data_IF_737728010425
#
_entry.id   IF_737728010425
#
_cell.length_a   1.000
_cell.length_b   1.000
_cell.length_c   1.000
_cell.angle_alpha   90.00
_cell.angle_beta   90.00
_cell.angle_gamma   90.00
#
_symmetry.space_group_name_H-M   'P 1'
#
loop_
_entity.id
_entity.type
_entity.pdbx_description
1 polymer ?
#
# COMPACT_ATOMS: atom_id res chain seq x y z
N UNK A 1 -10.05 -12.92 16.92
CA UNK A 1 -11.25 -13.18 15.77
C UNK A 1 -12.68 -13.59 16.19
N UNK A 2 -13.17 -13.59 17.71
CA UNK A 2 -13.83 -14.60 17.98
C UNK A 2 -14.98 -13.47 17.54
N UNK A 3 -15.31 -11.96 18.05
CA UNK A 3 -16.04 -11.11 17.71
C UNK A 3 -17.08 -11.41 15.99
N UNK A 4 -15.66 -11.41 15.50
CA UNK A 4 -16.31 -11.21 13.81
C UNK A 4 -16.78 -12.80 13.16
N UNK A 5 -17.04 -13.77 14.09
CA UNK A 5 -17.60 -14.88 13.33
C UNK A 5 -18.82 -15.02 13.53
N UNK A 6 -19.56 -15.15 12.39
CA UNK A 6 -21.20 -15.52 12.49
C UNK A 6 -21.23 -17.00 13.10
N UNK A 7 -20.28 -17.73 12.31
CA UNK A 7 -20.62 -19.01 12.68
C UNK A 7 -19.64 -20.39 12.15
N UNK A 8 -19.48 -21.69 12.27
CA UNK A 8 -18.87 -22.50 11.65
C UNK A 8 -19.66 -23.21 10.76
N UNK A 9 -19.40 -23.84 9.63
CA UNK A 9 -19.55 -25.34 8.41
C UNK A 9 -18.60 -25.84 7.80
N UNK A 10 -19.00 -27.16 8.40
CA UNK A 10 -17.64 -28.16 7.81
C UNK A 10 -16.27 -27.17 7.93
N UNK A 11 -15.78 -27.06 9.45
CA UNK A 11 -14.98 -27.15 9.83
C UNK A 11 -14.17 -25.54 9.38
N UNK A 12 -15.34 -25.07 8.73
CA UNK A 12 -15.00 -23.40 8.55
C UNK A 12 -15.20 -22.18 8.79
N UNK A 13 -14.82 -21.50 9.43
CA UNK A 13 -15.79 -20.59 9.99
C UNK A 13 -15.84 -19.42 9.00
N UNK A 14 -17.13 -19.23 9.18
CA UNK A 14 -17.99 -17.93 8.55
C UNK A 14 -17.86 -16.69 9.19
N UNK A 15 -16.91 -15.77 8.52
CA UNK A 15 -17.26 -14.28 8.81
C UNK A 15 -18.66 -13.80 8.77
N UNK A 16 -19.10 -12.47 9.45
CA UNK A 16 -19.87 -12.21 9.22
C UNK A 16 -19.90 -10.77 8.83
N UNK A 17 -20.82 -10.71 7.95
CA UNK A 17 -20.35 -9.50 6.68
C UNK A 17 -21.32 -8.07 7.32
N UNK A 18 -21.88 -8.63 8.28
CA UNK A 18 -22.70 -7.13 8.87
C UNK A 18 -21.80 -6.53 9.28
N UNK A 19 -20.54 -7.16 10.11
CA UNK A 19 -19.81 -6.44 10.93
C UNK A 19 -18.44 -6.21 10.20
N UNK A 20 -18.26 -6.89 9.09
CA UNK A 20 -17.25 -6.88 7.94
C UNK A 20 -17.87 -5.63 7.13
N UNK A 21 -18.71 -5.24 6.58
CA UNK A 21 -19.48 -4.41 5.65
C UNK A 21 -19.51 -2.67 7.24
N UNK A 22 -19.59 -2.87 7.74
CA UNK A 22 -19.86 -1.76 8.84
C UNK A 22 -18.10 -1.43 8.96
N UNK A 23 -17.20 -2.40 9.26
CA UNK A 23 -15.43 -1.92 9.59
C UNK A 23 -14.94 -2.12 8.19
N UNK A 24 -15.43 -2.34 7.01
CA UNK A 24 -14.56 -1.99 5.80
C UNK A 24 -15.05 -0.55 5.55
N UNK A 25 -16.48 0.04 5.74
CA UNK A 25 -16.84 1.13 5.42
C UNK A 25 -16.03 2.30 6.44
N UNK A 26 -15.88 2.10 7.91
CA UNK A 26 -14.70 3.18 8.70
C UNK A 26 -13.98 3.30 7.85
N UNK A 27 -12.90 1.70 7.47
CA UNK A 27 -11.25 1.51 6.68
C UNK A 27 -11.97 2.51 5.71
N UNK A 28 -12.78 2.47 4.43
CA UNK A 28 -12.84 3.48 3.25
C UNK A 28 -12.51 5.16 3.52
N UNK A 29 -13.50 5.08 5.09
CA UNK A 29 -13.96 6.94 5.05
C UNK A 29 -12.49 7.07 5.75
N UNK A 30 -11.68 6.26 6.36
CA UNK A 30 -10.58 6.57 7.11
C UNK A 30 -9.24 7.09 5.96
N UNK A 31 -9.14 5.95 5.01
CA UNK A 31 -8.41 5.93 3.69
C UNK A 31 -8.70 7.40 2.62
N UNK A 32 -10.00 7.36 2.45
CA UNK A 32 -10.40 8.85 1.83
C UNK A 32 -10.15 9.87 2.63
N UNK A 33 -10.08 10.42 3.91
CA UNK A 33 -9.20 11.69 4.66
C UNK A 33 -8.12 11.73 4.34
N UNK A 34 -7.45 10.11 4.79
CA UNK A 34 -6.11 10.11 4.95
C UNK A 34 -5.17 10.84 3.45
N UNK A 35 -5.98 10.81 1.95
CA UNK A 35 -5.56 10.81 1.00
C UNK A 35 -6.07 12.01 0.23
N UNK A 36 -7.49 12.74 1.13
CA UNK A 36 -7.76 13.96 1.14
C UNK A 36 -6.68 14.84 1.48
N UNK A 37 -5.85 14.27 2.53
CA UNK A 37 -5.15 15.40 3.32
C UNK A 37 -3.72 15.34 2.62
N UNK A 38 -3.70 14.69 1.11
CA UNK A 38 -2.46 14.29 0.50
C UNK A 38 -1.33 12.73 1.41
N UNK A 39 -2.27 12.21 1.93
CA UNK A 39 -1.85 11.49 3.09
C UNK A 39 -1.20 10.10 1.63
N UNK A 40 -0.09 9.44 1.80
CA UNK A 40 0.33 8.36 1.24
C UNK A 40 0.00 7.17 1.94
N UNK A 41 -0.17 5.95 1.46
CA UNK A 41 -0.65 4.18 1.26
C UNK A 41 0.16 3.49 1.16
N UNK A 42 0.24 2.69 1.77
CA UNK A 42 1.51 1.93 1.18
C UNK A 42 0.70 0.68 1.12
N UNK A 43 0.25 -0.22 0.02
CA UNK A 43 -0.14 -1.10 -0.34
C UNK A 43 0.88 -3.08 -0.20
N UNK A 44 0.47 -3.40 1.09
CA UNK A 44 1.30 -4.66 1.26
C UNK A 44 0.59 -5.94 0.79
N UNK A 45 1.42 -6.64 0.13
CA UNK A 45 0.72 -8.16 0.15
C UNK A 45 1.33 -9.15 -0.51
N UNK A 46 2.10 -10.03 -0.13
CA UNK A 46 3.58 -11.17 -0.38
C UNK A 46 2.94 -11.70 -0.69
N UNK A 47 1.83 -12.41 -0.70
CA UNK A 47 1.32 -13.73 -0.80
C UNK A 47 1.18 -13.64 -2.35
N UNK A 48 0.98 -15.28 -2.98
CA UNK A 48 0.84 -15.17 -4.15
C UNK A 48 -0.18 -14.89 -4.81
N UNK A 49 -1.47 -15.21 -4.41
CA UNK A 49 -3.00 -14.82 -4.93
C UNK A 49 -3.05 -13.00 -4.62
N UNK A 50 -1.76 -12.84 -4.16
CA UNK A 50 -2.07 -10.70 -3.82
C UNK A 50 -1.06 -9.97 -4.48
N UNK A 51 -0.05 -10.85 -4.96
CA UNK A 51 0.86 -10.01 -5.80
C UNK A 51 0.58 -8.83 -6.62
N UNK A 52 0.32 -9.78 -7.74
CA UNK A 52 -0.14 -8.98 -8.99
C UNK A 52 -1.27 -7.86 -8.41
N UNK A 53 -1.97 -8.58 -8.01
CA UNK A 53 -3.27 -7.76 -7.88
C UNK A 53 -2.88 -6.28 -6.65
N UNK A 54 -2.57 -6.66 -5.64
CA UNK A 54 -1.46 -5.47 -4.75
C UNK A 54 -0.93 -3.92 -6.20
N UNK A 55 0.06 -5.08 -6.91
CA UNK A 55 0.64 -3.71 -7.79
C UNK A 55 -0.03 -3.62 -8.98
N UNK A 56 -0.98 -4.05 -9.31
CA UNK A 56 -2.38 -3.44 -10.46
C UNK A 56 -2.92 -2.04 -9.69
N UNK A 57 -3.62 -2.49 -8.50
CA UNK A 57 -3.91 -1.79 -7.82
C UNK A 57 -3.75 -0.30 -7.13
N UNK A 58 -2.31 -0.72 -7.07
CA UNK A 58 -1.72 0.33 -5.78
C UNK A 58 -1.33 1.61 -7.42
N UNK A 59 -0.56 1.15 -8.39
CA UNK A 59 -0.22 1.64 -9.31
C UNK A 59 -1.42 2.28 -10.34
N UNK A 60 -2.50 1.86 -10.07
CA UNK A 60 -3.90 2.36 -10.50
C UNK A 60 -3.84 4.03 -9.93
N UNK A 61 -4.15 3.60 -8.69
CA UNK A 61 -4.34 5.10 -7.30
C UNK A 61 -2.71 5.57 -7.43
N UNK A 62 -1.63 5.28 -8.17
CA UNK A 62 -0.27 5.87 -7.97
C UNK A 62 0.26 6.14 -6.40
N UNK A 63 -0.26 5.25 -5.67
CA UNK A 63 0.05 4.60 -4.19
C UNK A 63 1.67 3.48 -4.30
N UNK A 64 2.68 3.67 -3.33
CA UNK A 64 3.75 2.87 -3.45
C UNK A 64 3.32 1.38 -2.76
N UNK A 65 3.56 0.46 -2.77
CA UNK A 65 3.77 -0.92 -2.80
C UNK A 65 4.76 -1.72 -2.67
N UNK A 66 4.48 -3.08 -1.68
CA UNK A 66 5.35 -3.81 -1.74
C UNK A 66 4.48 -5.51 -2.06
N UNK A 67 4.98 -5.96 -2.86
CA UNK A 67 4.63 -7.42 -3.26
C UNK A 67 5.28 -8.95 -3.73
N UNK A 68 6.24 -8.47 -3.26
CA UNK A 68 7.20 -9.74 -3.63
C UNK A 68 8.06 -9.90 -2.13
N UNK A 69 8.63 -9.08 -1.42
CA UNK A 69 8.95 -9.60 0.12
C UNK A 69 9.22 -8.11 1.05
N UNK A 70 8.65 -7.80 2.29
CA UNK A 70 8.66 -6.95 3.10
C UNK A 70 10.80 -7.54 3.60
N UNK A 71 11.53 -6.20 3.27
CA UNK A 71 12.75 -6.14 3.90
C UNK A 71 12.42 -5.82 5.64
N UNK A 72 12.80 -6.28 6.47
CA UNK A 72 12.91 -6.19 8.09
C UNK A 72 14.09 -4.62 7.75
N UNK A 73 13.38 -3.38 8.42
CA UNK A 73 13.68 -2.03 8.67
C UNK A 73 12.80 -1.35 7.35
N UNK A 74 12.05 -1.69 6.42
CA UNK A 74 11.54 -1.35 5.44
C UNK A 74 11.30 0.57 5.93
N UNK A 75 10.39 0.31 7.37
CA UNK A 75 9.86 1.25 7.94
C UNK A 75 10.87 2.03 8.69
N UNK A 76 10.89 0.91 10.03
CA UNK A 76 12.27 1.76 11.21
C UNK A 76 13.69 2.31 10.38
N UNK A 77 14.23 1.40 9.11
CA UNK A 77 15.30 2.08 8.97
C UNK A 77 15.27 2.31 7.43
N UNK A 78 14.56 3.06 7.25
CA UNK A 78 13.89 4.00 5.94
C UNK A 78 15.16 4.97 5.55
N UNK A 79 16.10 4.87 5.87
CA UNK A 79 17.13 5.66 5.87
C UNK A 79 18.25 5.05 5.34
N UNK A 80 18.67 3.68 5.23
CA UNK A 80 19.09 2.69 4.47
C UNK A 80 18.65 2.88 3.45
N UNK A 81 17.26 2.15 3.53
CA UNK A 81 16.19 1.94 2.32
C UNK A 81 16.16 2.76 1.17
N UNK A 82 16.26 4.07 1.73
CA UNK A 82 16.39 5.53 0.54
C UNK A 82 17.73 5.00 -0.08
N UNK A 83 19.01 5.20 0.49
CA UNK A 83 20.23 4.71 -0.23
C UNK A 83 20.38 3.40 -0.92
N UNK A 84 19.27 2.32 -1.04
CA UNK A 84 18.92 1.33 -2.12
C UNK A 84 18.46 1.82 -3.09
N UNK A 85 17.30 2.38 -2.38
CA UNK A 85 16.70 3.50 -3.52
C UNK A 85 17.53 4.14 -4.45
N UNK A 86 17.78 4.89 -4.32
CA UNK A 86 18.95 5.58 -5.07
C UNK A 86 20.06 5.22 -5.72
N UNK A 87 20.47 3.81 -5.54
CA UNK A 87 21.35 2.97 -5.80
C UNK A 87 20.59 2.26 -6.92
N UNK A 88 19.38 2.01 -6.83
CA UNK A 88 18.48 1.61 -7.61
C UNK A 88 18.37 2.03 -8.64
N UNK A 89 18.14 3.33 -8.78
CA UNK A 89 17.81 4.55 -9.73
C UNK A 89 19.01 4.78 -10.65
N UNK A 90 20.05 4.82 -10.18
CA UNK A 90 21.38 5.18 -10.50
C UNK A 90 21.52 3.43 -11.76
N UNK A 91 21.23 2.62 -11.19
CA UNK A 91 21.22 1.42 -11.95
C UNK A 91 20.16 1.11 -12.99
N UNK A 92 18.96 2.13 -12.87
CA UNK A 92 18.50 2.32 -13.97
C UNK A 92 18.63 2.99 -15.35
N UNK A 93 19.17 4.06 -14.64
CA UNK A 93 19.97 5.19 -15.48
C UNK A 93 21.06 5.19 -16.10
N UNK A 94 22.17 4.04 -15.60
CA UNK A 94 23.01 3.23 -16.41
C UNK A 94 22.38 2.34 -17.55
N UNK A 95 21.37 1.73 -17.12
CA UNK A 95 20.98 0.91 -18.58
C UNK A 95 20.00 1.48 -19.88
N UNK A 96 19.44 2.75 -19.39
CA UNK A 96 19.00 3.62 -20.35
C UNK A 96 20.12 4.46 -20.96
N UNK A 97 21.39 4.51 -20.63
CA UNK A 97 22.51 5.57 -21.21
C UNK A 97 23.16 4.79 -22.05
N UNK A 98 23.14 3.10 -21.79
CA UNK A 98 23.84 2.59 -22.74
C UNK A 98 24.96 2.12 -22.08
N UNK A 99 25.44 2.75 -20.97
CA UNK A 99 26.84 2.44 -20.15
C UNK A 99 27.30 1.09 -20.30
N UNK A 100 25.56 0.40 -19.87
CA UNK A 100 25.86 -1.72 -19.58
C UNK A 100 26.42 -2.12 -20.87
N UNK A 101 26.52 -1.40 -21.88
CA UNK A 101 27.01 -1.82 -23.34
C UNK A 101 28.39 -2.00 -23.70
N UNK A 102 28.56 -1.04 -22.75
CA UNK A 102 30.15 -1.07 -22.77
C UNK A 102 30.74 -1.86 -21.95
N UNK A 103 30.50 -2.61 -21.01
CA UNK A 103 31.05 -3.82 -19.75
C UNK A 103 30.86 -5.18 -20.58
N UNK A 104 31.95 -5.72 -20.04
CA UNK A 104 32.12 -7.07 -20.16
C UNK A 104 30.44 -7.84 -20.24
N UNK A 105 30.30 -8.71 -20.83
CA UNK A 105 29.41 -9.84 -21.24
C UNK A 105 28.86 -10.33 -19.44
N UNK A 106 29.98 -10.80 -18.64
CA UNK A 106 29.78 -11.10 -17.49
C UNK A 106 29.29 -10.18 -16.42
N UNK A 107 30.16 -8.81 -16.53
CA UNK A 107 29.29 -7.78 -15.81
C UNK A 107 28.04 -7.06 -16.14
N UNK A 108 28.02 -7.09 -17.09
CA UNK A 108 26.46 -6.94 -17.59
C UNK A 108 25.27 -7.67 -17.19
N UNK A 109 25.75 -9.02 -17.55
CA UNK A 109 24.88 -10.26 -16.92
C UNK A 109 24.55 -9.91 -15.12
N UNK A 110 25.79 -9.76 -14.52
CA UNK A 110 25.56 -9.38 -12.90
C UNK A 110 24.68 -8.39 -12.20
N UNK A 111 25.05 -7.09 -13.27
CA UNK A 111 24.37 -5.92 -13.10
C UNK A 111 22.83 -6.25 -13.29
N UNK A 112 22.31 -6.59 -14.54
CA UNK A 112 21.05 -6.97 -15.15
C UNK A 112 20.52 -7.86 -13.68
N UNK A 113 20.90 -8.78 -13.59
CA UNK A 113 20.66 -10.27 -12.58
C UNK A 113 20.20 -9.02 -11.03
N UNK A 114 21.45 -7.98 -10.58
CA UNK A 114 21.10 -6.99 -9.79
C UNK A 114 20.32 -6.36 -9.56
N UNK A 115 19.75 -5.49 -10.69
CA UNK A 115 18.38 -4.60 -11.22
C UNK A 115 17.28 -5.57 -11.08
N UNK A 116 17.36 -6.64 -11.17
CA UNK A 116 16.18 -7.35 -11.36
C UNK A 116 15.58 -7.65 -9.65
N UNK A 117 16.65 -7.51 -9.54
CA UNK A 117 16.28 -8.26 -8.18
C UNK A 117 16.03 -7.21 -6.94
N UNK A 118 16.39 -5.83 -7.24
CA UNK A 118 17.07 -4.86 -6.80
C UNK A 118 14.91 -4.24 -6.77
N UNK A 119 14.67 -3.96 -8.35
CA UNK A 119 12.85 -3.98 -8.76
C UNK A 119 12.10 -4.95 -8.30
N UNK A 120 11.71 -6.13 -7.99
CA UNK A 120 11.30 -6.92 -7.31
C UNK A 120 11.40 -6.51 -5.54
N UNK A 121 12.42 -6.36 -5.08
CA UNK A 121 12.51 -6.07 -3.58
C UNK A 121 12.05 -4.39 -3.15
N UNK A 122 12.24 -3.51 -4.19
CA UNK A 122 11.88 -2.09 -3.25
C UNK A 122 11.52 -1.10 -4.71
N UNK A 123 11.17 -1.98 -6.01
CA UNK A 123 11.05 -0.90 -6.63
C UNK A 123 9.55 -0.44 -6.76
N UNK A 124 8.75 -1.03 -5.69
CA UNK A 124 6.86 -0.23 -5.56
C UNK A 124 6.97 0.56 -4.42
N UNK A 125 8.37 0.66 -4.28
CA UNK A 125 8.27 1.83 -3.17
C UNK A 125 9.82 3.25 -3.66
N UNK A 126 10.56 2.75 -4.98
CA UNK A 126 11.12 3.90 -5.52
C UNK A 126 10.64 5.29 -5.61
N UNK A 127 9.73 5.85 -5.87
CA UNK A 127 8.82 7.09 -5.61
C UNK A 127 8.73 7.82 -4.58
N UNK A 128 8.61 6.51 -3.53
CA UNK A 128 8.27 7.17 -1.78
C UNK A 128 9.49 8.38 -1.30
N UNK A 129 9.58 9.30 -0.90
CA UNK A 129 10.13 10.20 -0.54
C UNK A 129 10.56 10.48 0.80
N UNK A 130 9.12 9.78 1.89
CA UNK A 130 8.65 10.07 3.43
C UNK A 130 8.50 8.67 3.37
N UNK A 131 8.22 8.29 4.93
CA UNK A 131 7.39 7.23 5.29
C UNK A 131 6.06 7.56 4.59
N UNK A 132 5.22 6.06 4.66
CA UNK A 132 3.48 6.02 4.25
C UNK A 132 3.13 6.94 5.49
N UNK A 133 2.10 7.12 5.69
CA UNK A 133 1.02 7.93 6.39
C UNK A 133 0.77 6.79 7.12
N UNK A 134 -0.03 5.88 6.15
CA UNK A 134 -0.68 4.64 6.80
C UNK A 134 -0.58 3.19 6.06
N UNK A 135 -0.74 1.85 5.96
CA UNK A 135 -0.49 1.08 5.50
C UNK A 135 -1.92 0.12 4.82
N UNK A 136 -2.18 -0.83 4.11
CA UNK A 136 -2.78 -1.68 3.87
C UNK A 136 -2.30 -2.69 3.51
N UNK A 137 -3.00 -3.37 4.92
CA UNK A 137 -2.43 -4.88 4.52
C UNK A 137 -2.85 -6.21 4.29
N UNK A 138 -2.72 -6.97 3.54
CA UNK A 138 -3.28 -8.13 3.56
C UNK A 138 -2.71 -9.65 3.97
N UNK A 139 -3.56 -10.34 4.72
CA UNK A 139 -3.35 -11.62 5.56
C UNK A 139 -2.07 -10.66 6.77
N UNK A 140 -2.51 -10.32 7.96
CA UNK A 140 -1.67 -10.02 9.11
C UNK A 140 -0.31 -11.51 9.53
N UNK A 141 -1.27 -12.11 9.45
CA UNK A 141 0.14 -13.42 9.85
C UNK A 141 1.58 -13.61 8.61
N UNK A 142 1.09 -13.55 7.66
CA UNK A 142 2.03 -12.87 6.94
C UNK A 142 2.97 -11.94 6.86
N UNK A 143 2.72 -10.94 7.28
CA UNK A 143 3.30 -9.40 7.19
C UNK A 143 3.35 -9.17 9.05
N UNK A 144 3.60 -9.92 9.65
CA UNK A 144 4.05 -9.77 11.07
C UNK A 144 5.24 -8.36 11.30
N UNK A 145 5.80 -8.12 10.53
CA UNK A 145 7.15 -7.81 10.92
C UNK A 145 7.01 -6.47 10.26
N UNK A 146 5.96 -5.91 8.90
CA UNK A 146 5.68 -5.00 8.61
C UNK A 146 4.23 -4.08 9.85
N UNK A 147 3.81 -4.82 10.18
CA UNK A 147 2.87 -4.75 10.90
C UNK A 147 3.87 -4.05 12.63
N UNK A 148 4.43 -5.29 13.18
CA UNK A 148 5.43 -4.63 14.10
C UNK A 148 6.00 -2.75 13.66
N UNK A 149 7.04 -2.92 12.88
CA UNK A 149 7.37 -2.01 12.21
C UNK A 149 6.70 -0.44 12.47
N UNK A 150 5.65 -0.82 11.94
CA UNK A 150 4.58 0.27 11.80
C UNK A 150 4.23 1.10 13.07
N UNK A 151 3.46 -0.56 13.96
CA UNK A 151 2.96 -0.11 15.28
C UNK A 151 4.21 0.95 16.17
N UNK A 152 5.57 0.46 15.92
CA UNK A 152 6.52 0.91 16.57
C UNK A 152 6.84 2.47 16.00
N UNK A 153 6.45 2.85 14.91
CA UNK A 153 6.40 4.26 14.42
C UNK A 153 4.96 4.86 14.48
N UNK A 154 4.18 4.52 15.23
CA UNK A 154 2.86 4.79 15.30
C UNK A 154 2.21 5.19 13.96
N UNK A 155 2.32 4.39 12.71
CA UNK A 155 1.94 4.37 11.67
C UNK A 155 0.60 3.72 11.75
N UNK A 156 -0.51 3.97 11.32
CA UNK A 156 -1.84 3.35 11.44
C UNK A 156 -1.93 2.25 10.33
N UNK A 157 -2.64 1.28 10.45
CA UNK A 157 -2.80 -0.04 9.74
C UNK A 157 -4.15 -0.28 9.39
N UNK A 158 -4.94 -0.46 8.16
CA UNK A 158 -5.83 -1.05 7.87
C UNK A 158 -5.01 -2.11 6.71
N UNK A 159 -6.01 -3.48 7.85
CA UNK A 159 -5.99 -4.69 7.22
C UNK A 159 -6.84 -5.73 7.33
N UNK A 160 -7.10 -6.57 6.33
CA UNK A 160 -7.87 -7.81 5.67
C UNK A 160 -7.06 -8.77 6.73
N UNK A 161 -8.03 -9.48 7.84
CA UNK A 161 -7.83 -10.35 9.21
C UNK A 161 -8.84 -11.26 8.69
N UNK A 162 -8.34 -12.77 8.15
CA UNK A 162 -9.17 -14.30 8.10
C UNK A 162 -9.00 -14.26 10.16
N UNK A 163 -9.67 -15.45 9.59
CA UNK A 163 -10.78 -16.35 11.23
C UNK A 163 -9.35 -16.96 12.27
N UNK A 164 -8.37 -17.08 11.13
CA UNK A 164 -7.19 -17.78 11.95
C UNK A 164 -6.24 -17.11 12.74
N UNK A 165 -6.05 -15.10 12.43
CA UNK A 165 -5.77 -14.57 12.45
C UNK A 165 -5.69 -13.32 13.78
N UNK A 166 -4.95 -13.32 14.77
CA UNK A 166 -5.04 -12.42 15.81
C UNK A 166 -5.18 -10.66 15.34
N UNK A 167 -6.60 -9.75 15.22
CA UNK A 167 -7.02 -8.56 14.96
C UNK A 167 -5.53 -7.33 15.76
N UNK A 168 -4.84 -7.90 16.44
CA UNK A 168 -4.83 -7.23 17.97
C UNK A 168 -3.65 -6.10 16.92
N UNK A 169 -3.00 -4.78 17.23
CA UNK A 169 -1.96 -3.99 16.52
C UNK A 169 -2.99 -3.90 15.48
N UNK A 170 -3.85 -3.46 15.13
CA UNK A 170 -4.68 -3.31 13.49
C UNK A 170 -5.57 -1.78 14.04
N UNK A 171 -5.48 -1.29 13.55
CA UNK A 171 -6.18 -0.19 13.86
C UNK A 171 -7.94 -0.07 12.95
N UNK A 172 -7.84 -0.31 11.99
CA UNK A 172 -9.17 -0.62 11.14
C UNK A 172 -8.94 -1.80 10.25
N UNK A 173 -9.70 -3.17 11.24
CA UNK A 173 -9.51 -4.04 10.64
C UNK A 173 -10.82 -4.31 9.66
N UNK A 174 -10.47 -5.24 8.58
CA UNK A 174 -11.63 -5.37 7.55
C UNK A 174 -11.50 -7.01 7.94
N UNK A 175 -13.03 -7.48 8.65
CA UNK A 175 -12.78 -9.11 8.36
C UNK A 175 -13.10 -9.56 7.58
N UNK A 176 -12.00 -10.36 7.10
CA UNK A 176 -12.60 -11.52 5.53
C UNK A 176 -11.37 -12.05 4.83
N UNK A 177 -12.05 -12.59 3.85
CA UNK A 177 -10.57 -13.74 3.19
C UNK A 177 -9.49 -13.00 2.77
N UNK A 178 -8.42 -13.44 3.21
CA UNK A 178 -6.98 -13.20 2.63
C UNK A 178 -6.26 -13.98 1.39
N UNK A 179 -7.04 -15.01 1.22
CA UNK A 179 -6.36 -16.20 0.41
C UNK A 179 -7.01 -16.31 -1.23
N UNK A 180 -8.20 -15.89 -1.23
CA UNK A 180 -9.01 -15.93 -2.41
C UNK A 180 -8.39 -14.70 -3.80
N UNK A 181 -8.14 -14.69 -4.18
CA UNK A 181 -7.53 -13.89 -4.81
C UNK A 181 -8.93 -12.65 -5.71
N UNK A 182 -10.36 -13.81 -5.87
CA UNK A 182 -11.11 -12.37 -5.73
C UNK A 182 -11.68 -11.59 -4.47
N UNK A 183 -11.29 -12.06 -3.71
CA UNK A 183 -11.42 -11.27 -2.33
C UNK A 183 -10.34 -10.45 -2.12
N UNK A 184 -9.22 -11.00 -2.17
CA UNK A 184 -8.09 -9.55 -2.07
C UNK A 184 -8.55 -8.80 -2.69
N UNK A 185 -8.95 -8.98 -4.05
CA UNK A 185 -9.02 -7.91 -5.36
C UNK A 185 -10.14 -7.09 -4.98
N UNK A 186 -11.38 -7.21 -4.48
CA UNK A 186 -12.22 -6.43 -3.99
C UNK A 186 -11.66 -5.67 -2.58
N UNK A 187 -10.80 -6.12 -1.82
CA UNK A 187 -10.69 -5.38 -0.76
C UNK A 187 -9.47 -3.94 -1.62
N UNK A 188 -8.42 -4.76 -2.19
CA UNK A 188 -7.54 -3.97 -2.83
C UNK A 188 -7.79 -3.01 -4.12
N UNK A 189 -8.95 -3.04 -4.89
CA UNK A 189 -9.60 -2.04 -5.50
C UNK A 189 -10.33 -1.07 -4.85
N UNK A 190 -10.90 -1.83 -3.71
CA UNK A 190 -11.83 -0.49 -2.93
C UNK A 190 -11.13 0.28 -2.23
N UNK A 191 -10.09 0.01 -1.52
CA UNK A 191 -9.09 1.17 -1.00
C UNK A 191 -8.60 1.77 -2.06
N UNK A 192 -7.68 1.14 -3.28
CA UNK A 192 -7.72 2.24 -4.50
C UNK A 192 -8.78 3.71 -4.70
N UNK A 193 -9.76 2.76 -5.17
CA UNK A 193 -11.52 3.57 -5.29
C UNK A 193 -11.08 4.91 -4.14
N UNK A 194 -11.26 4.88 -3.17
CA UNK A 194 -11.30 5.62 -2.07
C UNK A 194 -10.39 6.84 -2.13
N UNK A 195 -8.42 5.79 -2.39
CA UNK A 195 -7.70 6.78 -2.14
C UNK A 195 -7.63 7.70 -3.25
N UNK A 196 -8.34 7.40 -4.67
CA UNK A 196 -8.72 8.30 -5.71
C UNK A 196 -9.88 9.30 -5.37
N UNK A 197 -10.99 8.74 -4.94
CA UNK A 197 -11.85 9.73 -4.48
C UNK A 197 -11.43 10.96 -3.37
N UNK A 198 -10.57 10.50 -2.25
CA UNK A 198 -10.35 11.36 -1.34
C UNK A 198 -9.33 12.46 -2.36
N UNK A 199 -8.25 12.00 -3.03
CA UNK A 199 -7.89 13.37 -3.96
C UNK A 199 -8.50 13.71 -5.07
N UNK A 200 -9.73 12.95 -5.26
CA UNK A 200 -10.47 14.48 -6.26
C UNK A 200 -10.64 15.30 -5.32
N UNK A 201 -11.79 15.07 -4.05
CA UNK A 201 -12.37 16.07 -3.12
C UNK A 201 -11.46 17.06 -3.28
N UNK A 202 -10.06 16.83 -2.98
CA UNK A 202 -8.65 17.66 -2.70
C UNK A 202 -8.63 18.86 -4.13
N UNK A 203 -9.10 18.50 -4.91
CA UNK A 203 -8.73 19.33 -6.11
C UNK A 203 -9.91 20.04 -6.37
N UNK A 204 -11.05 19.43 -6.31
CA UNK A 204 -12.53 19.89 -6.20
C UNK A 204 -12.78 21.15 -5.03
N UNK A 205 -12.29 20.88 -4.05
CA UNK A 205 -11.79 22.43 -2.75
C UNK A 205 -11.26 22.91 -3.17
N UNK A 206 -9.57 22.76 -3.44
CA UNK A 206 -9.04 24.22 -4.29
C UNK A 206 -9.63 24.72 -5.32
N UNK A 207 -10.35 24.10 -6.18
CA UNK A 207 -11.05 24.75 -7.85
C UNK A 207 -11.94 26.10 -6.87
N UNK A 208 -13.13 25.75 -5.93
CA UNK A 208 -13.78 26.35 -5.57
C UNK A 208 -13.03 26.84 -4.35
N UNK A 209 -12.57 27.22 -4.11
CA UNK A 209 -11.53 28.31 -3.26
C UNK A 209 -11.26 29.12 -4.41
N UNK A 210 -10.20 28.85 -5.36
CA UNK A 210 -9.67 29.66 -6.44
C UNK A 210 -10.68 30.66 -7.03
N UNK A 211 -12.11 29.96 -7.23
CA UNK A 211 -13.30 30.29 -8.10
C UNK A 211 -14.19 31.21 -7.38
N UNK A 212 -13.77 31.23 -5.96
CA UNK A 212 -14.42 31.87 -4.99
C UNK A 212 -14.21 33.48 -5.08
N UNK A 213 -12.54 33.63 -4.99
CA UNK A 213 -12.00 34.76 -4.86
C UNK A 213 -11.80 35.84 -6.13
N UNK A 214 -12.51 35.63 -6.83
CA UNK A 214 -12.78 36.74 -8.13
C UNK A 214 -13.59 37.68 -7.99
N UNK A 215 -14.68 37.71 -6.54
CA UNK A 215 -15.82 38.75 -6.44
C UNK A 215 -15.20 39.52 -5.27
N UNK A 216 -14.21 40.66 -5.74
CA UNK A 216 -13.83 41.71 -5.06
C UNK A 216 -14.55 42.65 -5.51
N UNK A 217 -15.74 42.98 -4.97
CA UNK A 217 -16.96 44.48 -5.40
C UNK A 217 -15.99 45.32 -5.34
N UNK A 218 -16.24 46.42 -5.99
CA UNK A 218 -15.72 47.75 -6.95
C UNK A 218 -16.37 48.42 -5.57
N UNK A 219 -16.17 49.32 -4.70
CA UNK A 219 -16.71 49.93 -4.22
C UNK A 219 -17.16 51.23 -4.94
N UNK A 220 -18.35 51.53 -5.12
CA UNK A 220 -19.10 53.01 -5.41
C UNK A 220 -18.78 53.85 -3.90
#
# INVERSE_FOLDING_TARGET
MAPYIFGARSKIHIVNLEKTLAKYNEAMNFVRRLSANKGTILFVGTKRQAREIMAEEASRCASPYVDQRWLGGMLTNFKTIKQSIKRLKEMETMCEDGSLDRLGKKEALMLTRELDKMHKSIGGIKNMGSLPDALFVVDVGYHKIAITEANKLGIPIVAVVDTNHSPEGIDYIIPGNDDSSRAIRLYARGVADAVLEGRSQFVDEILDVVSGDEFIEEED
#
